data_IF_954799710260
#
_entry.id   IF_954799710260
#
_cell.length_a   1.000
_cell.length_b   1.000
_cell.length_c   1.000
_cell.angle_alpha   90.00
_cell.angle_beta   90.00
_cell.angle_gamma   90.00
#
_symmetry.space_group_name_H-M   'P 1'
#
loop_
_entity.id
_entity.type
_entity.pdbx_description
1 polymer ?
#
# COMPACT_ATOMS: atom_id res chain seq x y z
N UNK A 1 -4.35 -6.90 6.35
CA UNK A 1 -5.80 -7.16 6.93
C UNK A 1 -6.23 -8.55 6.17
N UNK A 2 -6.77 -9.05 7.02
CA UNK A 2 -8.05 -10.43 5.87
C UNK A 2 -8.95 -10.24 6.46
N UNK A 3 -10.12 -10.48 5.26
CA UNK A 3 -11.63 -10.73 5.92
C UNK A 3 -11.88 -11.92 6.63
N UNK A 4 -12.19 -11.89 8.21
CA UNK A 4 -12.75 -12.93 8.55
C UNK A 4 -14.18 -13.29 8.14
N UNK A 5 -14.64 -12.55 7.93
CA UNK A 5 -16.39 -13.08 7.99
C UNK A 5 -16.61 -11.28 7.44
N UNK A 6 -18.33 -11.27 6.48
CA UNK A 6 -18.40 -10.05 5.58
C UNK A 6 -18.43 -8.49 6.21
N UNK A 7 -17.55 -8.01 6.04
CA UNK A 7 -17.26 -6.56 6.63
C UNK A 7 -16.51 -6.53 8.16
N UNK A 8 -16.12 -8.13 8.28
CA UNK A 8 -14.90 -7.50 9.30
C UNK A 8 -13.98 -8.07 9.09
N UNK A 9 -12.98 -7.67 9.24
CA UNK A 9 -11.20 -6.96 9.05
C UNK A 9 -10.94 -7.74 10.44
N UNK A 10 -9.94 -8.73 10.46
CA UNK A 10 -8.02 -8.67 11.41
C UNK A 10 -7.20 -8.43 10.51
N UNK A 11 -6.31 -7.87 11.31
CA UNK A 11 -4.87 -7.32 10.78
C UNK A 11 -4.27 -7.24 12.24
N UNK A 12 -2.85 -6.71 11.95
CA UNK A 12 -1.56 -6.26 12.58
C UNK A 12 -1.14 -4.62 12.15
N UNK A 13 -1.38 -4.10 13.03
CA UNK A 13 -0.58 -2.68 12.77
C UNK A 13 -0.46 -2.20 14.74
N UNK A 14 0.70 -1.23 14.84
CA UNK A 14 0.97 -0.32 15.79
C UNK A 14 1.58 -1.92 17.37
N UNK A 15 1.78 -2.89 17.04
CA UNK A 15 2.34 -3.99 17.98
C UNK A 15 0.74 -4.50 18.31
N UNK A 16 -0.65 -4.67 17.95
CA UNK A 16 -1.17 -4.68 18.00
C UNK A 16 -2.10 -5.60 17.04
N UNK A 17 -3.01 -6.33 17.55
CA UNK A 17 -4.15 -7.42 16.40
C UNK A 17 -5.29 -6.52 16.66
N UNK A 18 -6.07 -6.06 15.49
CA UNK A 18 -6.71 -5.59 15.36
C UNK A 18 -8.35 -6.30 15.01
N UNK A 19 -9.49 -6.49 15.08
CA UNK A 19 -10.51 -6.95 14.62
C UNK A 19 -11.53 -5.58 14.20
N UNK A 20 -11.73 -4.95 13.24
CA UNK A 20 -12.60 -3.99 12.49
C UNK A 20 -13.81 -4.61 11.94
N UNK A 21 -15.12 -4.29 12.54
CA UNK A 21 -16.25 -4.38 11.94
C UNK A 21 -16.62 -3.19 11.42
N UNK A 22 -17.35 -3.20 10.38
CA UNK A 22 -18.44 -1.65 9.81
C UNK A 22 -19.71 -2.20 9.71
N UNK A 23 -20.45 -1.70 10.11
CA UNK A 23 -22.02 -1.37 10.00
C UNK A 23 -22.17 0.05 9.27
N UNK A 24 -23.60 0.52 9.30
CA UNK A 24 -24.00 1.33 8.12
C UNK A 24 -23.85 3.12 8.96
N UNK A 25 -23.19 3.02 10.20
CA UNK A 25 -22.84 4.43 10.83
C UNK A 25 -21.40 4.05 11.41
N UNK A 26 -21.10 3.47 11.82
CA UNK A 26 -19.67 2.99 12.51
C UNK A 26 -18.55 2.36 12.21
N UNK A 27 -17.26 2.39 12.86
CA UNK A 27 -16.81 1.17 13.07
C UNK A 27 -16.50 0.84 14.28
N UNK A 28 -16.70 -0.50 14.62
CA UNK A 28 -16.24 -1.43 15.48
C UNK A 28 -15.13 -1.57 15.55
N UNK A 29 -14.68 -1.57 16.53
CA UNK A 29 -13.17 -2.53 16.99
C UNK A 29 -13.09 -3.11 17.92
N UNK A 30 -12.38 -4.25 17.81
CA UNK A 30 -11.29 -5.21 19.41
C UNK A 30 -10.00 -4.84 18.94
N UNK A 31 -9.11 -4.75 19.87
CA UNK A 31 -7.92 -4.38 20.33
C UNK A 31 -7.24 -5.72 20.74
N UNK A 32 -6.49 -6.72 20.71
CA UNK A 32 -5.99 -7.32 21.38
C UNK A 32 -4.46 -7.03 21.34
N UNK A 33 -3.87 -6.18 22.61
CA UNK A 33 -2.67 -5.66 22.87
C UNK A 33 -2.21 -5.61 24.20
N UNK A 34 -1.07 -5.79 24.54
CA UNK A 34 -0.52 -5.07 25.54
C UNK A 34 -0.08 -3.98 26.01
N UNK A 35 -0.04 -2.86 24.54
CA UNK A 35 0.70 -1.62 24.75
C UNK A 35 -0.30 -0.20 24.93
N UNK A 36 -1.66 -0.19 24.42
CA UNK A 36 -2.47 0.23 24.24
C UNK A 36 -3.85 0.09 25.70
N UNK A 37 -3.10 1.63 26.67
CA UNK A 37 -3.76 1.24 27.99
C UNK A 37 -5.52 1.89 28.19
N UNK A 38 -6.07 2.08 26.93
CA UNK A 38 -7.52 2.93 27.15
C UNK A 38 -7.78 3.06 25.59
N UNK A 39 -9.48 3.17 25.98
CA UNK A 39 -10.01 3.07 24.62
C UNK A 39 -9.67 4.42 23.59
N UNK A 40 -9.24 5.38 24.15
CA UNK A 40 -9.12 6.38 24.09
C UNK A 40 -7.69 6.72 22.93
N UNK A 41 -6.57 5.66 23.64
CA UNK A 41 -5.48 5.92 22.40
C UNK A 41 -5.60 4.73 21.37
N UNK A 42 -6.78 3.98 21.78
CA UNK A 42 -7.38 2.92 20.60
C UNK A 42 -7.85 3.55 19.13
N UNK A 43 -8.58 4.04 19.31
CA UNK A 43 -9.41 5.72 18.65
C UNK A 43 -8.33 6.82 18.14
N UNK A 44 -7.54 7.06 19.21
CA UNK A 44 -6.14 7.75 18.28
C UNK A 44 -5.40 7.49 17.37
N UNK A 45 -4.97 6.36 17.29
CA UNK A 45 -4.87 4.98 16.93
C UNK A 45 -5.09 4.92 15.53
N UNK A 46 -6.23 4.62 15.29
CA UNK A 46 -7.19 4.10 14.40
C UNK A 46 -7.34 5.26 13.98
N UNK A 47 -7.66 6.43 14.23
CA UNK A 47 -7.92 7.89 13.39
C UNK A 47 -6.35 8.18 12.53
N UNK A 48 -5.54 8.39 13.02
CA UNK A 48 -4.78 8.25 12.77
C UNK A 48 -4.04 7.40 11.19
N UNK A 49 -3.96 6.23 11.60
CA UNK A 49 -4.13 5.35 10.47
C UNK A 49 -4.86 5.03 9.40
N UNK A 50 -6.15 5.31 9.88
CA UNK A 50 -7.09 5.62 8.85
C UNK A 50 -7.28 7.29 8.15
N UNK A 51 -7.00 8.13 8.78
CA UNK A 51 -6.63 9.36 8.52
C UNK A 51 -7.88 9.96 8.49
N UNK A 52 -9.10 9.70 9.63
CA UNK A 52 -10.31 10.06 9.76
C UNK A 52 -10.52 11.77 10.26
N UNK A 53 -9.31 12.47 9.88
CA UNK A 53 -8.82 14.03 10.40
C UNK A 53 -9.20 14.44 8.82
N UNK A 54 -9.17 13.73 7.50
CA UNK A 54 -9.68 14.84 6.77
C UNK A 54 -10.91 14.04 6.08
N UNK A 55 -11.86 15.22 5.40
CA UNK A 55 -13.30 14.48 5.25
C UNK A 55 -12.78 13.50 4.06
N UNK A 56 -13.42 12.65 4.07
CA UNK A 56 -13.68 12.05 2.59
C UNK A 56 -14.40 12.32 1.89
N UNK A 57 -15.67 12.82 1.88
CA UNK A 57 -16.79 13.15 0.84
C UNK A 57 -16.46 14.53 0.44
N UNK A 58 -15.75 15.80 1.03
CA UNK A 58 -15.46 16.99 0.66
C UNK A 58 -14.49 16.44 -0.49
N UNK A 59 -13.65 15.57 0.14
CA UNK A 59 -12.20 15.39 -1.32
C UNK A 59 -12.26 14.69 -2.54
N UNK A 60 -13.90 13.95 -2.38
CA UNK A 60 -13.98 13.28 -3.48
C UNK A 60 -15.40 14.19 -4.09
N UNK A 61 -15.76 15.21 -3.33
CA UNK A 61 -16.45 16.33 -4.22
C UNK A 61 -15.40 17.26 -4.99
N UNK A 62 -14.24 17.44 -4.45
CA UNK A 62 -13.19 18.49 -4.83
C UNK A 62 -12.71 17.91 -5.95
N UNK A 63 -12.34 16.53 -5.82
CA UNK A 63 -11.82 15.93 -7.74
C UNK A 63 -12.90 15.79 -8.63
N UNK A 64 -13.87 15.50 -8.25
CA UNK A 64 -14.95 15.52 -9.08
C UNK A 64 -15.13 16.68 -9.64
N UNK A 65 -15.36 18.10 -9.01
CA UNK A 65 -15.24 19.24 -9.73
C UNK A 65 -13.99 19.73 -10.71
N UNK A 66 -12.92 18.87 -10.51
CA UNK A 66 -11.20 19.39 -11.11
C UNK A 66 -11.12 18.35 -12.42
N UNK A 67 -12.02 17.32 -12.48
CA UNK A 67 -11.92 16.03 -13.78
C UNK A 67 -13.13 15.30 -13.66
N UNK A 68 -13.79 15.85 -15.09
CA UNK A 68 -14.93 15.38 -15.32
C UNK A 68 -14.89 13.74 -15.40
N UNK A 69 -13.63 13.01 -15.59
CA UNK A 69 -13.81 11.95 -15.70
C UNK A 69 -13.95 10.97 -14.27
N UNK A 70 -13.31 11.80 -13.34
CA UNK A 70 -12.78 11.16 -11.88
C UNK A 70 -14.59 10.37 -11.26
N UNK A 71 -15.85 11.43 -11.50
CA UNK A 71 -17.00 10.89 -11.20
C UNK A 71 -17.36 9.40 -11.28
N UNK A 72 -16.79 9.24 -12.90
CA UNK A 72 -16.92 7.79 -13.02
C UNK A 72 -16.10 6.93 -12.59
N UNK A 73 -15.32 6.77 -11.77
CA UNK A 73 -14.11 6.11 -11.19
C UNK A 73 -14.44 6.06 -9.80
N UNK A 74 -14.87 7.22 -8.94
CA UNK A 74 -15.75 7.24 -7.65
C UNK A 74 -16.97 6.58 -7.30
N UNK A 75 -17.71 6.66 -8.48
CA UNK A 75 -19.45 6.14 -8.35
C UNK A 75 -18.96 4.43 -8.25
N UNK A 76 -18.31 4.01 -8.94
CA UNK A 76 -17.93 2.09 -8.76
C UNK A 76 -17.23 1.96 -7.62
N UNK A 77 -16.28 2.56 -6.58
CA UNK A 77 -16.06 2.12 -5.45
C UNK A 77 -16.83 2.77 -4.29
N UNK A 78 -16.60 1.81 -3.42
CA UNK A 78 -17.11 2.72 -1.83
C UNK A 78 -15.94 3.04 -1.12
N UNK A 79 -16.13 3.96 -0.31
CA UNK A 79 -15.00 4.97 0.31
C UNK A 79 -13.57 4.33 0.61
N UNK A 80 -13.28 4.59 -0.22
CA UNK A 80 -11.74 4.36 -0.24
C UNK A 80 -10.79 5.30 0.20
N UNK A 81 -10.04 4.68 1.63
CA UNK A 81 -9.01 6.07 2.01
C UNK A 81 -7.61 5.21 1.91
N UNK A 82 -6.56 6.31 2.13
CA UNK A 82 -5.34 6.10 1.82
C UNK A 82 -4.92 6.17 3.04
N UNK A 83 -4.54 4.74 3.60
CA UNK A 83 -3.65 4.35 5.67
C UNK A 83 -1.76 5.18 5.38
N UNK A 84 -2.60 5.47 6.51
CA UNK A 84 -1.18 6.01 7.48
C UNK A 84 -0.03 4.87 8.08
N UNK A 85 0.35 4.08 7.44
CA UNK A 85 0.94 2.93 7.36
C UNK A 85 2.16 3.32 8.20
N UNK A 86 2.87 2.23 8.91
CA UNK A 86 4.65 2.64 9.53
C UNK A 86 5.72 2.24 8.48
N UNK A 87 6.56 3.31 8.56
CA UNK A 87 7.62 3.12 7.72
C UNK A 87 8.62 2.15 7.26
N UNK A 88 8.50 1.44 8.15
CA UNK A 88 9.25 0.42 7.84
C UNK A 88 8.63 -0.64 7.67
N UNK A 89 7.30 -0.93 7.86
CA UNK A 89 6.23 -2.19 7.34
C UNK A 89 5.78 -1.84 5.84
N UNK A 90 5.68 -0.54 5.69
CA UNK A 90 5.34 0.03 4.18
C UNK A 90 6.46 -0.24 2.93
N UNK A 91 8.00 0.32 3.55
CA UNK A 91 8.92 0.11 3.15
C UNK A 91 9.54 -1.20 2.57
N UNK A 92 9.41 -2.06 3.35
CA UNK A 92 9.41 -4.05 3.02
C UNK A 92 8.79 -4.49 2.08
N UNK A 93 7.16 -4.23 2.81
CA UNK A 93 6.35 -4.61 1.62
C UNK A 93 6.15 -3.74 0.78
N UNK A 94 6.45 -3.49 0.12
CA UNK A 94 6.82 -2.50 -1.30
C UNK A 94 7.81 -3.26 -2.00
N UNK A 95 8.60 -3.34 -1.39
CA UNK A 95 9.86 -4.14 -1.51
C UNK A 95 9.46 -5.24 -2.65
N UNK A 96 8.78 -5.82 -1.52
CA UNK A 96 8.02 -7.36 -1.99
C UNK A 96 7.14 -7.50 -3.44
N UNK A 97 6.94 -5.87 -3.31
CA UNK A 97 5.42 -5.69 -4.43
C UNK A 97 5.77 -6.00 -6.01
N UNK A 98 7.15 -5.69 -6.30
CA UNK A 98 7.92 -5.14 -7.34
C UNK A 98 7.86 -6.03 -8.06
N UNK A 99 7.69 -6.13 -9.74
CA UNK A 99 6.98 -7.00 -10.68
C UNK A 99 6.15 -8.56 -9.86
N UNK A 100 5.07 -8.36 -9.08
CA UNK A 100 4.63 -9.58 -8.49
C UNK A 100 2.90 -8.89 -8.23
N UNK A 101 2.27 -9.87 -7.61
CA UNK A 101 0.98 -9.81 -7.51
C UNK A 101 0.61 -10.10 -6.15
N UNK A 102 -0.78 -9.69 -5.41
CA UNK A 102 -1.26 -9.31 -4.20
C UNK A 102 -1.52 -10.33 -3.40
N UNK A 103 -1.45 -11.44 -4.21
CA UNK A 103 -1.79 -12.69 -3.07
C UNK A 103 -0.23 -13.16 -2.97
N UNK A 104 0.49 -13.55 -3.66
CA UNK A 104 2.06 -13.50 -3.40
C UNK A 104 2.55 -12.92 -2.45
N UNK A 105 2.45 -11.29 -2.55
CA UNK A 105 2.54 -10.05 -1.73
C UNK A 105 2.71 -10.53 -0.29
N UNK A 106 0.64 -11.02 -0.10
CA UNK A 106 0.31 -11.03 1.01
C UNK A 106 1.03 -12.47 1.51
N UNK A 107 1.24 -13.09 1.24
CA UNK A 107 1.96 -14.71 2.01
C UNK A 107 3.45 -14.38 2.01
N UNK A 108 4.37 -13.47 1.44
CA UNK A 108 5.35 -13.30 1.48
C UNK A 108 5.80 -12.57 2.59
N UNK A 109 4.81 -11.17 3.13
CA UNK A 109 4.55 -9.91 4.06
C UNK A 109 4.50 -11.32 5.27
N UNK A 110 3.24 -12.60 5.33
CA UNK A 110 3.11 -13.08 6.04
C UNK A 110 4.03 -13.53 6.93
N UNK A 111 5.05 -15.01 5.46
CA UNK A 111 6.66 -15.20 6.07
C UNK A 111 7.47 -14.52 6.42
N UNK A 112 7.69 -12.98 6.43
CA UNK A 112 8.52 -12.60 6.88
C UNK A 112 7.97 -12.49 8.31
N UNK A 113 7.03 -11.68 8.10
CA UNK A 113 6.63 -11.55 10.00
C UNK A 113 6.50 -12.76 10.76
N UNK A 114 6.19 -14.15 10.11
CA UNK A 114 6.63 -15.30 10.90
C UNK A 114 8.30 -15.45 11.70
N UNK A 115 8.79 -15.59 10.77
CA UNK A 115 10.00 -15.89 10.27
C UNK A 115 10.95 -14.39 11.36
N UNK A 116 10.88 -13.70 11.32
CA UNK A 116 11.24 -12.44 11.67
C UNK A 116 10.91 -11.09 12.81
N UNK A 117 9.76 -11.65 12.87
CA UNK A 117 8.93 -10.42 13.88
C UNK A 117 8.31 -11.44 15.01
N UNK A 118 8.37 -10.66 15.82
CA UNK A 118 8.06 -11.06 17.46
C UNK A 118 6.41 -11.16 17.65
N UNK A 119 6.03 -12.51 18.60
CA UNK A 119 4.69 -12.69 18.43
C UNK A 119 4.18 -11.84 19.45
N UNK A 120 2.92 -11.65 19.32
CA UNK A 120 1.93 -10.62 19.48
C UNK A 120 1.09 -11.41 20.49
N UNK A 121 0.45 -12.72 20.02
CA UNK A 121 -0.31 -13.33 20.22
C UNK A 121 -1.23 -14.42 19.44
N UNK A 122 -2.33 -15.14 19.71
CA UNK A 122 -3.07 -16.49 18.96
C UNK A 122 -3.96 -15.75 19.58
N UNK A 123 -4.73 -15.92 18.38
CA UNK A 123 -6.85 -15.66 17.91
C UNK A 123 -7.03 -16.63 16.90
N UNK A 124 -8.19 -17.19 17.75
CA UNK A 124 -9.00 -18.46 16.38
C UNK A 124 -7.70 -19.54 16.13
N UNK A 125 -6.84 -19.97 16.94
CA UNK A 125 -5.83 -20.92 16.37
C UNK A 125 -4.80 -20.21 15.43
N UNK A 126 -5.00 -19.36 14.96
CA UNK A 126 -4.07 -18.56 14.19
C UNK A 126 -2.78 -17.38 15.22
N UNK A 127 -1.65 -18.18 14.92
CA UNK A 127 -0.38 -17.32 15.25
C UNK A 127 -0.41 -15.25 14.79
N UNK A 128 -0.29 -14.41 15.57
CA UNK A 128 0.03 -12.92 14.75
C UNK A 128 1.66 -12.95 15.17
N UNK A 129 1.76 -12.42 14.40
CA UNK A 129 3.92 -11.68 14.40
C UNK A 129 3.39 -10.10 14.16
N UNK A 130 3.68 -8.99 14.75
CA UNK A 130 4.32 -7.80 14.29
C UNK A 130 5.50 -7.81 13.31
N UNK A 131 5.23 -6.86 12.61
CA UNK A 131 6.63 -6.62 11.32
C UNK A 131 7.65 -6.83 12.01
N UNK A 132 8.51 -7.47 11.31
CA UNK A 132 10.61 -7.35 11.72
C UNK A 132 10.68 -5.47 12.13
N UNK A 133 11.91 -5.72 12.61
CA UNK A 133 12.59 -5.04 12.74
C UNK A 133 13.83 -4.82 11.57
N UNK A 134 14.02 -3.66 11.83
CA UNK A 134 14.97 -3.19 10.83
C UNK A 134 16.30 -4.45 10.96
N UNK A 135 16.86 -4.47 12.18
CA UNK A 135 17.82 -5.17 13.12
C UNK A 135 17.79 -6.46 12.68
N UNK A 136 16.65 -7.11 12.30
CA UNK A 136 16.39 -8.79 12.74
C UNK A 136 16.40 -8.92 11.19
N UNK A 137 16.14 -7.77 10.23
CA UNK A 137 16.46 -7.88 8.69
C UNK A 137 17.33 -7.79 8.42
N UNK A 138 18.45 -7.30 9.15
CA UNK A 138 19.65 -7.18 8.34
C UNK A 138 20.63 -7.89 8.69
N UNK A 139 20.21 -9.10 9.24
CA UNK A 139 21.08 -10.22 9.89
C UNK A 139 21.87 -10.95 9.08
N UNK A 140 22.62 -11.90 8.60
CA UNK A 140 23.58 -12.45 7.76
C UNK A 140 22.77 -13.32 7.02
N UNK A 141 21.79 -14.46 7.94
CA UNK A 141 21.03 -15.64 7.09
C UNK A 141 20.21 -15.17 6.54
N UNK A 142 19.79 -14.02 6.66
CA UNK A 142 18.37 -13.51 5.93
C UNK A 142 17.94 -13.55 4.76
N UNK A 143 18.86 -13.30 3.87
CA UNK A 143 18.98 -13.54 2.63
C UNK A 143 18.51 -15.34 2.10
N UNK A 144 19.18 -15.75 3.27
CA UNK A 144 19.72 -17.20 2.61
C UNK A 144 17.75 -17.71 2.50
N UNK A 145 17.26 -17.29 4.00
CA UNK A 145 16.04 -17.87 4.42
C UNK A 145 15.00 -17.41 3.43
N UNK A 146 15.09 -16.17 3.33
CA UNK A 146 14.02 -15.28 2.23
C UNK A 146 14.05 -15.88 0.82
N UNK A 147 15.36 -16.44 0.51
CA UNK A 147 15.53 -17.13 -1.00
C UNK A 147 14.62 -18.29 -0.72
N UNK A 148 14.98 -18.94 0.57
CA UNK A 148 14.17 -20.57 0.83
C UNK A 148 12.60 -20.51 0.43
N UNK A 149 12.05 -19.39 1.10
CA UNK A 149 10.71 -18.89 1.99
C UNK A 149 10.44 -18.39 0.36
N UNK A 150 10.79 -18.24 -1.09
CA UNK A 150 10.35 -17.91 -2.33
C UNK A 150 10.07 -16.63 -3.05
N UNK A 151 10.96 -15.78 -2.03
CA UNK A 151 11.11 -14.50 -2.00
C UNK A 151 11.79 -14.28 -3.60
N UNK A 152 12.66 -15.07 -3.90
CA UNK A 152 13.39 -15.05 -5.23
C UNK A 152 14.31 -13.62 -5.07
N UNK A 153 15.09 -12.74 -6.20
CA UNK A 153 15.63 -11.53 -5.81
C UNK A 153 15.32 -10.61 -5.02
N UNK A 154 14.29 -10.42 -4.59
CA UNK A 154 14.26 -9.51 -3.93
C UNK A 154 14.55 -9.89 -1.73
N UNK A 155 14.80 -11.30 -1.90
CA UNK A 155 15.11 -11.12 -0.79
C UNK A 155 16.94 -10.81 -0.57
N UNK A 156 17.62 -10.37 -1.59
CA UNK A 156 18.75 -9.66 -1.48
C UNK A 156 18.14 -7.88 -1.49
N UNK A 157 17.72 -7.56 -2.12
CA UNK A 157 17.01 -6.44 -1.64
C UNK A 157 16.29 -6.08 -0.31
N UNK A 158 15.78 -7.02 -0.10
CA UNK A 158 15.34 -6.88 1.86
C UNK A 158 16.53 -6.57 2.34
N UNK A 159 17.55 -7.50 2.35
CA UNK A 159 18.63 -7.74 3.41
C UNK A 159 19.65 -6.43 3.66
N UNK A 160 19.85 -6.21 1.85
CA UNK A 160 20.79 -5.30 1.91
C UNK A 160 19.98 -3.92 2.00
N UNK A 161 19.08 -3.34 1.43
CA UNK A 161 18.37 -2.41 2.64
C UNK A 161 18.23 -2.13 3.89
N UNK A 162 17.78 -3.06 4.38
CA UNK A 162 18.05 -3.40 6.37
C UNK A 162 19.38 -2.73 6.48
N UNK A 163 20.49 -3.61 5.46
CA UNK A 163 21.69 -2.89 6.39
C UNK A 163 22.02 -1.89 5.77
N UNK A 164 21.99 -1.14 4.59
CA UNK A 164 22.06 0.39 4.67
C UNK A 164 21.20 1.11 5.63
N UNK A 165 19.61 0.61 6.13
CA UNK A 165 19.39 1.52 6.62
C UNK A 165 19.99 1.63 7.92
N UNK A 166 20.40 0.93 8.73
CA UNK A 166 21.67 0.49 9.65
C UNK A 166 22.61 1.56 9.54
N UNK A 167 22.99 1.45 8.31
CA UNK A 167 24.11 2.50 8.50
C UNK A 167 23.71 4.10 8.21
N UNK A 168 23.01 3.95 7.75
CA UNK A 168 22.17 5.35 7.93
C UNK A 168 21.38 6.29 8.68
N UNK A 169 21.19 5.48 9.66
CA UNK A 169 20.43 5.95 11.40
C UNK A 169 18.79 5.10 11.39
N UNK A 170 18.53 4.06 10.90
CA UNK A 170 17.75 3.19 10.98
C UNK A 170 16.38 3.86 11.35
N UNK A 171 15.60 3.43 11.95
CA UNK A 171 14.16 4.32 12.12
C UNK A 171 14.21 5.62 11.97
N UNK A 172 15.36 6.57 12.58
CA UNK A 172 15.21 7.65 12.72
C UNK A 172 15.59 8.66 11.24
N UNK A 173 16.25 7.71 10.69
CA UNK A 173 15.90 8.37 9.23
C UNK A 173 15.13 8.58 8.09
N UNK A 174 14.19 7.10 8.52
CA UNK A 174 13.33 7.10 7.59
C UNK A 174 12.37 7.98 8.39
N UNK A 175 12.45 8.81 9.85
CA UNK A 175 11.34 9.57 10.42
C UNK A 175 11.81 11.02 9.78
N UNK A 176 12.94 11.32 9.49
CA UNK A 176 13.56 12.89 8.62
C UNK A 176 12.89 12.60 7.64
N UNK A 177 12.40 11.40 6.72
CA UNK A 177 12.02 11.25 5.04
C UNK A 177 10.26 12.17 5.02
N UNK A 178 9.47 11.64 6.78
CA UNK A 178 8.36 11.68 6.97
C UNK A 178 7.79 13.76 6.12
N UNK A 179 6.95 13.71 5.95
CA UNK A 179 6.06 15.93 5.75
C UNK A 179 6.56 16.16 6.96
N UNK A 180 5.76 15.88 7.85
CA UNK A 180 6.10 16.81 9.56
C UNK A 180 7.55 16.66 9.75
N UNK A 181 8.76 16.39 8.95
CA UNK A 181 10.19 16.68 9.27
C UNK A 181 10.56 18.06 8.57
N UNK A 182 9.59 18.42 7.16
CA UNK A 182 9.96 19.83 6.12
C UNK A 182 10.50 19.08 5.26
N UNK A 183 10.21 18.04 5.18
CA UNK A 183 11.59 17.68 3.13
C UNK A 183 10.62 17.75 2.82
N UNK A 184 10.59 17.96 1.16
CA UNK A 184 9.82 18.02 0.33
C UNK A 184 9.78 16.52 -0.58
N UNK A 185 9.00 16.39 -0.98
CA UNK A 185 8.32 14.70 -1.98
C UNK A 185 9.55 14.67 -2.72
N UNK A 186 10.12 14.98 -3.34
CA UNK A 186 10.84 14.92 -4.64
C UNK A 186 12.40 14.66 -3.71
N UNK A 187 12.73 15.34 -2.78
CA UNK A 187 13.87 14.81 -1.74
C UNK A 187 13.88 13.47 -1.37
N UNK A 188 12.85 13.44 -0.30
CA UNK A 188 12.40 11.84 0.39
C UNK A 188 12.08 11.13 -0.91
N UNK A 189 11.77 10.92 -2.32
CA UNK A 189 11.87 10.46 -2.97
C UNK A 189 13.43 9.90 -3.52
N UNK A 190 14.04 11.02 -3.88
CA UNK A 190 15.12 10.64 -4.11
C UNK A 190 16.23 10.04 -3.54
N UNK A 191 15.64 10.19 -1.85
CA UNK A 191 16.44 9.47 -0.80
C UNK A 191 16.30 7.91 -0.49
N UNK A 192 14.41 7.71 -0.92
CA UNK A 192 14.25 6.41 -0.38
C UNK A 192 15.10 5.47 -2.20
N UNK A 193 15.28 6.53 -2.76
CA UNK A 193 15.51 5.16 -3.90
C UNK A 193 17.17 5.21 -3.73
N UNK A 194 17.83 5.43 -2.62
CA UNK A 194 19.23 5.29 -2.67
C UNK A 194 19.12 3.40 -2.34
N UNK A 195 18.13 3.15 -1.59
CA UNK A 195 18.13 1.94 -1.21
C UNK A 195 17.44 0.52 -2.00
N UNK A 196 18.27 -0.46 -1.98
CA UNK A 196 18.02 -1.58 -2.83
C UNK A 196 17.05 -2.37 -3.07
N UNK A 197 16.48 -2.00 -4.07
CA UNK A 197 15.08 -2.49 -4.67
C UNK A 197 14.18 -1.35 -5.16
N UNK A 198 14.53 0.02 -4.28
CA UNK A 198 13.59 0.58 -4.56
C UNK A 198 13.90 1.74 -5.86
N UNK A 199 13.06 1.26 -6.98
CA UNK A 199 12.80 2.37 -7.68
C UNK A 199 11.46 3.59 -7.62
N UNK A 200 11.46 4.13 -8.54
CA UNK A 200 10.21 5.79 -8.89
C UNK A 200 8.98 5.41 -7.91
N UNK A 201 8.15 4.02 -8.55
CA UNK A 201 7.03 3.65 -8.17
C UNK A 201 6.83 3.32 -6.87
N UNK A 202 7.90 2.74 -6.13
CA UNK A 202 8.38 1.99 -5.19
C UNK A 202 8.29 2.85 -3.93
N UNK A 203 9.52 4.29 -4.10
CA UNK A 203 9.37 4.80 -3.18
C UNK A 203 8.40 6.24 -3.57
N UNK A 204 7.40 6.58 -4.62
CA UNK A 204 6.13 6.73 -4.26
C UNK A 204 4.79 6.27 -3.68
N UNK A 205 4.89 4.68 -3.66
CA UNK A 205 4.14 4.10 -2.78
C UNK A 205 4.42 4.57 -0.96
N UNK A 206 5.40 4.57 -0.84
CA UNK A 206 6.10 5.06 0.43
C UNK A 206 5.81 6.61 0.65
N UNK A 207 6.19 7.24 0.05
CA UNK A 207 5.64 8.73 0.48
C UNK A 207 4.11 8.53 0.45
N UNK A 208 3.61 7.82 -0.24
CA UNK A 208 2.21 8.31 -0.14
C UNK A 208 1.64 7.70 0.98
N UNK A 209 1.85 6.48 1.24
CA UNK A 209 1.28 5.55 2.38
C UNK A 209 1.80 5.17 3.81
N UNK A 210 2.93 5.91 4.05
CA UNK A 210 3.79 5.93 5.27
C UNK A 210 4.35 7.73 5.42
N UNK A 211 4.84 8.39 4.45
CA UNK A 211 5.70 9.55 4.54
C UNK A 211 5.17 10.55 4.78
N UNK A 212 3.55 10.69 4.29
CA UNK A 212 2.45 11.77 4.13
C UNK A 212 2.68 12.65 3.07
N UNK A 213 3.28 12.24 2.20
CA UNK A 213 3.82 13.22 0.92
C UNK A 213 2.34 12.45 -0.46
N UNK A 214 1.15 13.02 0.51
CA UNK A 214 -0.38 12.93 -0.23
C UNK A 214 -0.42 12.93 -2.01
N UNK A 215 0.56 13.93 -2.08
CA UNK A 215 0.12 14.39 -3.14
C UNK A 215 1.35 13.56 -4.39
N UNK A 216 2.55 12.39 -3.85
CA UNK A 216 2.60 11.27 -4.27
C UNK A 216 1.51 10.68 -5.23
N UNK A 217 2.06 10.55 -6.48
CA UNK A 217 1.67 9.64 -7.41
C UNK A 217 2.41 8.27 -7.92
N UNK A 218 1.94 6.81 -7.05
CA UNK A 218 2.95 6.05 -7.99
C UNK A 218 2.34 5.26 -9.27
N UNK A 219 3.17 5.40 -10.47
CA UNK A 219 2.81 5.03 -11.32
C UNK A 219 3.13 3.52 -11.90
N UNK A 220 2.50 2.63 -11.98
CA UNK A 220 2.39 1.65 -12.13
C UNK A 220 1.80 1.44 -14.01
N UNK A 221 1.36 -0.04 -14.29
CA UNK A 221 1.00 0.00 -15.43
C UNK A 221 -0.46 0.13 -15.73
N UNK A 222 -1.11 -0.09 -14.69
CA UNK A 222 -2.36 0.67 -14.52
C UNK A 222 -2.81 1.66 -14.62
N UNK A 223 -2.06 2.67 -13.87
CA UNK A 223 -2.18 4.09 -13.79
C UNK A 223 -1.64 4.72 -15.31
N UNK A 224 -0.52 4.11 -15.89
CA UNK A 224 -0.25 4.21 -17.01
C UNK A 224 -1.17 4.12 -18.08
N UNK A 225 -2.13 3.15 -18.07
CA UNK A 225 -3.00 2.73 -18.96
C UNK A 225 -4.30 3.70 -18.69
N UNK A 226 -4.87 4.14 -17.61
CA UNK A 226 -5.82 5.58 -17.36
C UNK A 226 -5.14 6.54 -17.58
N UNK A 227 -3.76 7.19 -17.45
CA UNK A 227 -3.71 8.16 -18.11
C UNK A 227 -3.66 8.36 -19.77
N UNK A 228 -2.99 7.06 -20.58
CA UNK A 228 -2.70 7.02 -21.83
C UNK A 228 -4.22 7.15 -22.40
N UNK A 229 -5.62 6.32 -22.00
CA UNK A 229 -6.31 6.23 -22.27
C UNK A 229 -7.36 7.46 -22.35
N UNK A 230 -7.25 8.25 -20.90
CA UNK A 230 -8.25 9.10 -20.68
C UNK A 230 -8.01 10.65 -20.92
N UNK A 231 -6.77 10.24 -20.72
CA UNK A 231 -5.73 11.82 -20.42
C UNK A 231 -4.94 12.37 -21.27
N UNK A 232 -4.08 10.93 -21.82
CA UNK A 232 -2.71 12.12 -22.14
C UNK A 232 -2.20 11.05 -23.33
N UNK A 233 -3.34 10.79 -24.59
CA UNK A 233 -3.37 9.61 -25.48
C UNK A 233 -1.93 9.59 -25.98
N UNK A 234 -1.19 10.50 -26.36
CA UNK A 234 -0.12 10.65 -26.93
C UNK A 234 1.62 10.06 -26.21
N UNK A 235 1.20 9.89 -25.16
CA UNK A 235 2.09 8.99 -24.33
C UNK A 235 2.45 7.81 -24.88
N UNK A 236 4.10 8.07 -24.81
CA UNK A 236 5.27 7.04 -25.23
C UNK A 236 5.34 6.01 -24.38
N UNK A 237 5.68 4.58 -24.77
CA UNK A 237 5.39 3.34 -24.35
C UNK A 237 6.21 3.74 -22.94
N UNK A 238 5.45 3.04 -21.98
CA UNK A 238 5.50 3.12 -20.44
C UNK A 238 6.95 2.99 -19.91
N UNK A 239 7.41 3.47 -19.40
CA UNK A 239 8.85 3.50 -18.68
C UNK A 239 8.89 3.86 -17.52
N UNK A 240 9.07 2.90 -16.30
CA UNK A 240 9.35 3.60 -14.61
C UNK A 240 10.57 4.50 -14.26
N UNK A 241 11.43 4.62 -15.03
CA UNK A 241 12.81 5.45 -15.17
C UNK A 241 12.74 6.58 -15.79
N UNK A 242 11.98 6.83 -16.57
CA UNK A 242 11.43 8.18 -17.88
C UNK A 242 10.72 9.13 -17.29
N UNK A 243 11.08 10.33 -18.59
CA UNK A 243 10.21 11.72 -18.77
C UNK A 243 8.53 11.16 -18.69
N UNK A 244 8.12 9.80 -19.24
CA UNK A 244 6.97 9.09 -19.18
C UNK A 244 6.20 9.19 -17.64
N UNK A 245 7.26 8.72 -17.20
CA UNK A 245 6.91 8.37 -15.48
C UNK A 245 6.62 9.87 -15.15
N UNK A 246 7.36 11.07 -15.06
CA UNK A 246 7.18 12.63 -14.61
C UNK A 246 6.15 12.84 -15.15
N UNK A 247 5.63 12.77 -16.19
CA UNK A 247 4.27 13.55 -17.02
C UNK A 247 3.33 13.36 -16.68
N UNK A 248 2.86 11.80 -16.78
CA UNK A 248 2.10 10.88 -15.95
C UNK A 248 1.68 11.97 -14.68
N UNK A 249 2.61 11.64 -13.28
CA UNK A 249 2.70 11.87 -12.21
C UNK A 249 2.16 13.72 -11.86
N UNK A 250 2.82 14.32 -12.77
CA UNK A 250 2.83 16.10 -12.61
C UNK A 250 1.41 15.99 -13.45
N UNK A 251 0.43 15.71 -13.95
CA UNK A 251 -0.27 15.93 -14.73
C UNK A 251 -1.57 15.46 -13.98
N UNK A 252 -1.34 14.55 -13.37
CA UNK A 252 -2.43 14.49 -11.79
C UNK A 252 -1.79 15.02 -10.92
N UNK A 253 -1.25 15.32 -10.56
CA UNK A 253 -0.79 16.43 -9.05
C UNK A 253 -1.28 17.80 -9.87
N UNK A 254 -1.27 18.08 -11.16
CA UNK A 254 -2.12 18.85 -10.99
C UNK A 254 -3.51 19.22 -11.50
N UNK A 255 -4.32 18.24 -11.58
CA UNK A 255 -5.99 18.20 -11.94
C UNK A 255 -5.99 17.57 -10.01
N UNK A 256 -5.67 16.76 -9.23
CA UNK A 256 -6.00 16.65 -8.40
C UNK A 256 -5.25 17.35 -6.77
N UNK A 257 -4.40 18.21 -7.34
CA UNK A 257 -3.56 18.95 -6.21
C UNK A 257 -3.06 17.92 -5.41
N UNK A 258 -3.09 18.75 -3.69
CA UNK A 258 -2.40 18.06 -2.56
C UNK A 258 -2.55 16.98 -2.39
N UNK A 259 -3.40 16.56 -2.87
CA UNK A 259 -4.53 15.00 -1.78
C UNK A 259 -4.44 13.96 -3.36
N UNK A 260 -3.52 14.58 -4.76
CA UNK A 260 -3.25 13.63 -5.95
C UNK A 260 -2.94 12.20 -6.01
N UNK A 261 -2.20 12.09 -4.95
CA UNK A 261 -2.24 9.98 -4.42
C UNK A 261 -3.71 10.06 -4.28
N UNK A 262 -3.81 10.42 -3.32
CA UNK A 262 -5.47 9.49 -2.41
C UNK A 262 -6.48 9.55 -3.47
N UNK A 263 -6.77 10.58 -4.72
CA UNK A 263 -7.88 10.64 -5.86
C UNK A 263 -7.37 9.44 -7.01
N UNK A 264 -5.97 9.45 -6.76
CA UNK A 264 -5.46 8.20 -7.65
C UNK A 264 -5.82 6.79 -7.66
N UNK A 265 -5.44 6.67 -5.97
CA UNK A 265 -6.04 5.73 -5.18
C UNK A 265 -7.30 4.85 -5.80
N UNK A 266 -8.29 6.05 -5.76
CA UNK A 266 -9.87 5.99 -6.32
C UNK A 266 -9.87 5.15 -7.35
N UNK A 267 -9.10 5.58 -8.54
CA UNK A 267 -8.97 5.25 -9.19
C UNK A 267 -7.98 4.05 -9.50
N UNK A 268 -7.51 3.48 -8.53
CA UNK A 268 -6.93 2.65 -8.83
C UNK A 268 -8.04 1.26 -8.36
N UNK A 269 -8.43 1.06 -7.75
CA UNK A 269 -9.37 0.49 -7.26
C UNK A 269 -10.45 0.22 -7.71
N UNK A 270 -10.65 1.01 -8.73
CA UNK A 270 -11.91 1.43 -9.86
C UNK A 270 -11.34 0.13 -10.73
N UNK A 271 -10.56 0.40 -11.08
CA UNK A 271 -9.43 -0.80 -12.38
C UNK A 271 -9.13 -2.03 -11.91
N UNK A 272 -9.05 -2.14 -10.85
CA UNK A 272 -8.72 -3.25 -9.81
C UNK A 272 -10.23 -4.26 -9.89
N UNK A 273 -11.06 -3.36 -9.68
CA UNK A 273 -12.32 -4.30 -9.28
C UNK A 273 -13.11 -4.23 -11.00
N UNK A 274 -12.86 -3.68 -12.11
CA UNK A 274 -12.95 -4.06 -13.44
C UNK A 274 -12.36 -5.13 -13.83
N UNK A 275 -11.22 -5.09 -13.65
CA UNK A 275 -10.40 -6.26 -14.22
C UNK A 275 -10.89 -7.75 -13.16
N UNK A 276 -11.28 -7.21 -12.10
CA UNK A 276 -11.97 -8.74 -11.79
C UNK A 276 -12.85 -9.33 -12.11
N UNK A 277 -14.02 -8.15 -12.19
CA UNK A 277 -15.02 -8.51 -13.26
C UNK A 277 -15.11 -9.44 -14.51
N UNK A 278 -14.32 -8.45 -15.46
CA UNK A 278 -13.98 -9.07 -16.72
C UNK A 278 -13.65 -10.51 -16.51
N UNK A 279 -12.25 -10.86 -15.63
CA UNK A 279 -12.15 -12.12 -15.41
C UNK A 279 -13.33 -13.36 -15.29
N UNK A 280 -13.83 -12.83 -14.09
CA UNK A 280 -15.36 -13.40 -13.27
C UNK A 280 -16.05 -14.10 -15.00
N UNK A 281 -16.62 -13.04 -15.33
CA UNK A 281 -17.41 -12.80 -16.58
C UNK A 281 -17.08 -13.87 -17.67
N UNK A 282 -15.71 -14.03 -17.81
CA UNK A 282 -14.70 -15.09 -18.84
C UNK A 282 -15.11 -16.20 -18.30
N UNK A 283 -14.71 -16.65 -17.24
CA UNK A 283 -14.82 -18.27 -17.34
C UNK A 283 -16.44 -18.97 -16.90
N UNK A 284 -17.38 -17.95 -16.74
CA UNK A 284 -18.71 -18.30 -17.00
C UNK A 284 -19.40 -18.51 -18.68
N UNK A 285 -18.38 -17.88 -19.59
CA UNK A 285 -19.10 -18.49 -21.08
C UNK A 285 -18.62 -19.47 -21.52
N UNK A 286 -17.48 -20.29 -20.54
CA UNK A 286 -16.79 -21.68 -21.20
C UNK A 286 -17.46 -22.90 -20.78
N UNK A 287 -18.09 -22.92 -20.30
CA UNK A 287 -19.37 -24.36 -20.40
C UNK A 287 -20.20 -24.26 -20.85
N UNK A 288 -20.35 -24.54 -21.99
CA UNK A 288 -21.95 -25.54 -22.92
C UNK A 288 -21.31 -25.94 -24.20
N UNK A 289 -20.75 -27.16 -24.19
CA UNK A 289 -21.05 -27.98 -25.44
C UNK A 289 -20.76 -29.07 -25.00
N UNK A 290 -21.00 -30.29 -24.43
CA UNK A 290 -20.80 -31.59 -24.49
C UNK A 290 -22.30 -32.11 -25.31
N UNK A 291 -21.99 -32.44 -26.31
CA UNK A 291 -23.23 -33.32 -27.29
C UNK A 291 -23.26 -34.49 -27.13
N UNK A 292 -24.49 -34.78 -26.62
CA UNK A 292 -25.07 -36.03 -26.49
C UNK A 292 -25.17 -36.52 -28.35
N UNK A 293 -24.54 -38.19 -27.97
CA UNK A 293 -24.89 -39.04 -28.88
C UNK A 293 -23.82 -39.78 -28.34
#
# INVERSE_FOLDING_TARGET
>A
WKETTENKYRGVFSSTIWELHQDSSKIIFTAHTATLKSVAECKKKLNNYFRLDLSLKENLEKWSKSDENFEKYSSQVKGVRILNQDITENLFSFICSANNHISRITGMIERMCSNYGEKLGVIDDEVFFDFPKIEKLAQEDVTNVLLKEGFGYRAKYINNSAKKLITLGGEKWLENLHKKSGISYEKAREELMILPGIGRKVADCICLMSLGHLEAIPVDTHIYQVAKETYLPDLKKFSTSTAVYGQVNQHFRDIWGPLAGWAQTVVFCTRIKENKRSKGEGETKGVKKMKSK
#
